data_IF_975257953569
#
_entry.id   IF_975257953569
#
_cell.length_a   1.000
_cell.length_b   1.000
_cell.length_c   1.000
_cell.angle_alpha   90.00
_cell.angle_beta   90.00
_cell.angle_gamma   90.00
#
_symmetry.space_group_name_H-M   'P 1'
#
loop_
_entity.id
_entity.type
_entity.pdbx_description
1 polymer ?
#
# COMPACT_ATOMS: atom_id res chain seq x y z
N UNK A 1 -1.96 -2.21 6.62
CA UNK A 1 -1.37 -2.06 4.88
C UNK A 1 -2.53 -1.49 4.25
N UNK A 2 -2.65 -0.63 3.60
CA UNK A 2 -3.23 0.30 2.11
C UNK A 2 -2.70 0.42 0.76
N UNK A 3 -3.16 0.41 -0.12
CA UNK A 3 -2.49 1.38 -1.42
C UNK A 3 -3.39 1.96 -2.35
N UNK A 4 -3.32 2.85 -3.02
CA UNK A 4 -4.13 3.01 -4.44
C UNK A 4 -5.42 3.66 -3.71
N UNK A 5 -5.73 4.06 -2.99
CA UNK A 5 -6.73 5.09 -2.15
C UNK A 5 -7.19 6.35 -2.99
N UNK A 6 -6.85 6.73 -4.05
CA UNK A 6 -6.95 7.39 -5.07
C UNK A 6 -8.10 8.66 -4.64
N UNK A 7 -7.92 9.21 -3.32
CA UNK A 7 -8.55 10.10 -2.85
C UNK A 7 -10.06 9.82 -2.10
N UNK A 8 -10.47 8.18 -1.96
CA UNK A 8 -11.33 7.97 -1.83
C UNK A 8 -11.07 7.25 0.07
N UNK A 9 -11.75 7.35 0.35
CA UNK A 9 -12.15 7.39 1.69
C UNK A 9 -13.57 6.81 1.99
N UNK A 10 -13.49 5.52 2.98
CA UNK A 10 -14.02 4.32 3.23
C UNK A 10 -14.11 4.39 4.65
N UNK A 11 -15.45 4.65 5.12
CA UNK A 11 -16.08 5.00 6.61
C UNK A 11 -15.46 3.44 7.08
N UNK A 12 -15.79 2.37 6.93
CA UNK A 12 -15.08 1.10 6.91
C UNK A 12 -13.63 0.95 7.72
N UNK A 13 -12.71 2.21 6.91
CA UNK A 13 -11.74 2.07 7.32
C UNK A 13 -11.12 2.05 9.04
N UNK A 14 -12.19 3.21 9.64
CA UNK A 14 -11.72 2.67 11.03
C UNK A 14 -12.32 1.81 11.91
N UNK A 15 -13.30 1.06 11.30
CA UNK A 15 -13.28 -0.26 11.98
C UNK A 15 -12.24 -1.45 11.30
N UNK A 16 -11.71 -1.06 10.48
CA UNK A 16 -10.68 -2.53 9.74
C UNK A 16 -9.57 -2.03 10.52
N UNK A 17 -9.32 -0.72 10.87
CA UNK A 17 -7.88 -0.30 11.37
C UNK A 17 -7.90 0.02 13.24
N UNK A 18 -8.68 0.02 14.01
CA UNK A 18 -9.10 -0.15 15.24
C UNK A 18 -8.41 -0.77 15.95
N UNK A 19 -8.18 -1.71 15.75
CA UNK A 19 -6.76 -3.07 16.44
C UNK A 19 -5.82 -3.09 15.75
N UNK A 20 -4.94 -2.29 15.14
CA UNK A 20 -4.13 -1.90 14.27
C UNK A 20 -3.49 -0.70 15.21
N UNK A 21 -2.10 -1.35 15.55
CA UNK A 21 -1.39 -0.29 16.17
C UNK A 21 -0.67 0.98 14.86
N UNK A 22 -0.81 0.41 13.93
CA UNK A 22 -0.21 1.55 12.73
C UNK A 22 -0.99 1.34 11.52
N UNK A 23 -0.96 2.28 10.80
CA UNK A 23 -1.85 1.99 9.21
C UNK A 23 -0.07 2.58 8.26
N UNK A 24 -0.18 1.68 7.69
CA UNK A 24 0.78 1.49 6.15
C UNK A 24 0.22 2.15 4.94
N UNK A 25 0.98 3.19 4.26
CA UNK A 25 0.08 3.51 2.58
C UNK A 25 0.75 3.20 1.85
N UNK A 26 0.59 2.41 0.68
CA UNK A 26 2.18 2.02 -0.35
C UNK A 26 1.64 3.03 -1.70
N UNK A 27 1.44 4.32 -1.33
CA UNK A 27 1.14 5.40 -2.69
C UNK A 27 -0.09 5.62 -3.25
N UNK A 28 -0.27 6.36 -4.34
CA UNK A 28 -1.35 7.13 -4.45
C UNK A 28 -2.86 7.15 -3.83
N UNK A 29 -2.43 7.64 -3.05
CA UNK A 29 -2.71 8.61 -1.86
C UNK A 29 -4.14 9.65 -2.04
N UNK A 30 -3.97 10.47 -2.81
CA UNK A 30 -4.44 11.06 -3.91
C UNK A 30 -4.79 12.54 -3.41
N UNK A 31 -4.34 12.90 -2.19
CA UNK A 31 -4.53 14.08 -2.09
C UNK A 31 -3.65 14.03 -0.39
N UNK A 32 -3.24 15.43 0.32
CA UNK A 32 -2.38 15.64 1.50
C UNK A 32 -3.66 15.15 2.45
N UNK A 33 -4.77 15.71 2.71
CA UNK A 33 -5.82 15.79 3.74
C UNK A 33 -5.92 14.17 3.63
N UNK A 34 -6.12 13.34 2.72
CA UNK A 34 -6.57 12.29 2.53
C UNK A 34 -5.14 11.37 3.77
N UNK A 35 -4.18 11.73 3.31
CA UNK A 35 -3.04 11.06 4.22
C UNK A 35 -3.40 11.25 5.68
N UNK A 36 -3.31 13.08 5.72
CA UNK A 36 -3.53 13.51 7.49
C UNK A 36 -4.75 12.79 8.25
N UNK A 37 -5.99 12.67 7.24
CA UNK A 37 -6.84 12.09 7.97
C UNK A 37 -6.44 10.46 8.62
N UNK A 38 -5.69 9.79 7.92
CA UNK A 38 -5.23 8.97 8.09
C UNK A 38 -4.18 8.56 9.93
N UNK A 39 -3.32 9.78 9.39
CA UNK A 39 -1.98 10.30 10.50
C UNK A 39 -3.58 11.00 12.09
N UNK A 40 -4.17 11.33 11.56
CA UNK A 40 -5.51 11.44 13.36
C UNK A 40 -6.30 9.74 13.53
N UNK A 41 -5.83 9.18 12.72
CA UNK A 41 -6.37 7.55 13.40
C UNK A 41 -5.19 6.60 13.97
N UNK A 42 -4.06 6.63 13.25
CA UNK A 42 -2.88 5.81 14.27
C UNK A 42 -2.03 6.54 13.55
N UNK A 43 -0.64 5.86 13.85
CA UNK A 43 0.75 6.03 13.31
C UNK A 43 0.43 5.87 12.28
N UNK A 44 0.92 6.80 11.21
CA UNK A 44 1.51 6.32 9.66
C UNK A 44 2.28 6.56 9.02
N UNK A 45 2.66 5.68 8.20
CA UNK A 45 3.70 5.46 7.48
C UNK A 45 3.52 5.51 6.13
N UNK A 46 3.93 5.93 5.05
CA UNK A 46 3.39 6.00 3.54
C UNK A 46 4.64 6.43 3.05
N UNK A 47 3.91 6.20 1.82
CA UNK A 47 4.69 6.97 0.24
C UNK A 47 4.01 7.39 -0.59
N UNK A 48 4.28 8.34 -1.58
CA UNK A 48 3.78 9.00 -2.27
C UNK A 48 4.06 8.08 -3.82
N UNK A 49 2.81 8.27 -4.41
CA UNK A 49 2.85 7.56 -6.11
C UNK A 49 3.03 8.05 -7.00
N UNK A 50 2.64 7.51 -8.43
CA UNK A 50 2.87 8.42 -9.21
C UNK A 50 1.63 9.98 -9.59
N UNK A 51 0.78 9.98 -9.04
CA UNK A 51 -0.80 10.58 -9.01
C UNK A 51 -0.71 11.50 -8.22
N UNK A 52 0.27 11.34 -6.86
CA UNK A 52 0.37 11.98 -5.69
C UNK A 52 0.56 13.68 -6.49
N UNK A 53 -0.10 14.89 -6.22
CA UNK A 53 0.52 15.87 -6.45
C UNK A 53 1.58 16.61 -5.51
N UNK A 54 2.15 17.57 -5.35
CA UNK A 54 3.53 18.49 -4.87
C UNK A 54 3.07 18.31 -3.43
N UNK A 55 2.01 18.96 -2.72
CA UNK A 55 1.98 18.76 -1.27
C UNK A 55 2.03 17.27 -0.87
N UNK A 56 1.35 16.91 -1.28
CA UNK A 56 1.42 15.09 -0.72
C UNK A 56 2.48 14.40 -0.62
N UNK A 57 3.70 14.08 -1.95
CA UNK A 57 5.16 14.36 -2.30
C UNK A 57 5.74 15.02 -1.51
N UNK A 58 5.48 15.97 -0.91
CA UNK A 58 6.25 16.69 0.04
C UNK A 58 6.17 16.10 1.36
N UNK A 59 5.11 15.78 1.52
CA UNK A 59 4.57 15.28 3.47
C UNK A 59 5.56 13.80 3.34
N UNK A 60 5.36 12.96 2.12
CA UNK A 60 6.06 11.08 2.00
C UNK A 60 6.88 11.15 1.38
N UNK A 61 8.07 10.60 1.92
CA UNK A 61 8.95 9.88 0.45
C UNK A 61 8.51 8.89 -0.47
N UNK A 62 9.23 9.29 -1.75
CA UNK A 62 9.27 7.90 -2.98
C UNK A 62 9.24 6.41 -2.00
N UNK A 63 10.37 6.27 -1.42
CA UNK A 63 10.47 4.95 -0.65
C UNK A 63 10.90 5.65 0.54
N UNK A 64 10.47 4.61 1.71
CA UNK A 64 10.77 4.42 2.72
C UNK A 64 11.12 3.09 3.22
N UNK A 65 12.57 2.95 4.04
CA UNK A 65 13.02 1.91 4.68
C UNK A 65 13.08 2.24 6.13
N UNK A 66 12.57 0.95 7.32
CA UNK A 66 12.86 1.22 8.20
C UNK A 66 12.59 -0.11 9.32
N UNK A 67 13.27 -0.62 10.04
CA UNK A 67 13.14 -1.58 11.12
C UNK A 67 11.97 -1.67 11.78
N UNK A 68 11.25 -2.19 12.29
CA UNK A 68 9.93 -2.22 13.49
C UNK A 68 9.61 -3.96 13.53
N UNK A 69 9.92 -4.07 14.75
CA UNK A 69 9.55 -5.36 15.71
C UNK A 69 10.90 -6.65 14.80
N UNK A 70 12.10 -5.99 14.86
CA UNK A 70 13.05 -6.89 14.06
C UNK A 70 12.86 -7.16 12.54
N UNK A 71 11.64 -6.49 11.87
CA UNK A 71 11.62 -6.75 10.77
C UNK A 71 12.01 -5.87 9.63
N UNK A 72 12.93 -5.85 9.03
CA UNK A 72 13.42 -4.69 7.98
C UNK A 72 12.67 -4.41 6.58
N UNK A 73 12.01 -3.60 6.78
CA UNK A 73 11.32 -3.26 5.48
C UNK A 73 11.50 -2.02 4.86
N UNK A 74 11.31 -2.19 3.40
CA UNK A 74 11.25 -0.97 2.37
C UNK A 74 9.93 -1.29 1.29
N UNK A 75 9.18 -0.08 1.43
CA UNK A 75 8.56 0.49 1.03
C UNK A 75 8.10 1.43 -0.08
N UNK A 76 7.99 1.14 -1.53
CA UNK A 76 7.69 1.92 -2.46
C UNK A 76 6.57 2.03 -3.36
N UNK A 77 6.22 2.79 -4.09
CA UNK A 77 4.77 2.62 -4.50
C UNK A 77 5.14 1.88 -5.94
N UNK A 78 6.04 1.79 -6.99
CA UNK A 78 6.10 1.20 -8.39
C UNK A 78 7.53 0.48 -7.86
N UNK A 79 7.43 -0.41 -7.82
CA UNK A 79 8.02 -1.52 -7.28
C UNK A 79 8.37 -2.72 -8.27
N UNK A 80 7.18 -3.45 -8.95
CA UNK A 80 7.09 -4.78 -8.92
C UNK A 80 6.48 -5.79 -8.48
N UNK A 81 7.45 -6.85 -9.05
CA UNK A 81 7.27 -7.94 -7.73
C UNK A 81 8.37 -9.00 -7.94
N UNK A 82 8.54 -10.07 -7.45
CA UNK A 82 9.70 -11.04 -7.70
C UNK A 82 9.67 -11.72 -8.88
N UNK A 83 10.76 -11.53 -9.71
CA UNK A 83 10.89 -12.11 -11.07
C UNK A 83 10.79 -10.87 -12.08
N UNK A 84 10.25 -9.86 -11.73
CA UNK A 84 10.01 -8.57 -12.69
C UNK A 84 10.14 -7.15 -11.39
N UNK A 85 10.93 -6.71 -10.73
CA UNK A 85 11.06 -5.54 -9.95
C UNK A 85 11.18 -4.64 -11.18
N UNK A 86 10.39 -3.47 -10.30
CA UNK A 86 10.36 -2.69 -11.10
C UNK A 86 12.75 -1.77 -11.44
N UNK A 87 12.35 -1.50 -12.60
CA UNK A 87 14.04 -0.77 -12.82
C UNK A 87 14.53 0.03 -11.23
N UNK A 88 14.13 1.00 -10.90
CA UNK A 88 14.35 1.81 -10.19
C UNK A 88 14.79 1.20 -8.94
N UNK A 89 14.08 0.03 -8.21
CA UNK A 89 13.86 -0.22 -6.85
C UNK A 89 14.75 -1.60 -7.26
N UNK A 90 15.50 -2.06 -8.71
CA UNK A 90 15.55 -3.41 -8.29
C UNK A 90 17.08 -3.42 -7.54
N UNK A 91 18.10 -2.42 -7.88
CA UNK A 91 19.41 -2.09 -7.66
C UNK A 91 19.54 -2.34 -5.79
N UNK A 92 18.26 -1.47 -5.50
CA UNK A 92 18.61 -0.92 -3.48
C UNK A 92 18.25 -2.73 -3.36
N UNK A 93 17.03 -3.31 -3.93
CA UNK A 93 16.46 -4.51 -3.72
C UNK A 93 17.82 -5.87 -3.45
N UNK A 94 18.61 -5.55 -4.67
CA UNK A 94 19.37 -6.49 -4.80
C UNK A 94 20.96 -6.17 -3.95
N UNK A 95 21.06 -5.13 -3.55
CA UNK A 95 22.25 -4.49 -2.61
C UNK A 95 22.10 -4.89 -0.90
N UNK A 96 20.66 -4.63 -0.65
CA UNK A 96 20.50 -4.58 0.45
C UNK A 96 19.14 -5.31 0.38
N UNK A 97 18.73 -6.42 0.12
CA UNK A 97 17.55 -7.11 0.38
C UNK A 97 16.69 -6.71 1.94
N UNK A 98 15.76 -6.47 1.94
CA UNK A 98 14.94 -6.48 2.91
C UNK A 98 14.17 -7.38 3.59
N UNK A 99 13.56 -7.53 4.79
CA UNK A 99 12.58 -9.30 5.31
C UNK A 99 11.62 -8.74 4.67
N UNK A 100 10.39 -7.56 4.10
CA UNK A 100 9.80 -7.48 3.89
C UNK A 100 9.51 -6.37 2.54
N UNK A 101 9.40 -6.43 1.32
CA UNK A 101 9.12 -5.39 0.32
C UNK A 101 7.73 -5.41 0.32
N UNK A 102 7.51 -3.94 0.34
CA UNK A 102 5.88 -3.46 -0.36
C UNK A 102 5.79 -2.51 -1.23
N UNK A 103 4.87 -3.39 -2.05
CA UNK A 103 4.52 -2.17 -3.12
C UNK A 103 3.02 -1.67 -3.53
N UNK A 104 2.86 -1.10 -4.36
CA UNK A 104 1.26 -0.56 -4.61
C UNK A 104 1.30 -0.46 -6.27
N UNK A 105 0.42 0.15 -6.61
CA UNK A 105 0.21 0.69 -8.42
C UNK A 105 0.03 -0.11 -9.11
N UNK A 106 -0.15 -1.73 -9.08
CA UNK A 106 -0.68 -2.99 -10.12
C UNK A 106 -1.96 -2.58 -9.65
N UNK A 107 -2.63 -2.32 -8.32
CA UNK A 107 -4.14 -2.37 -8.08
C UNK A 107 -4.39 -4.43 -8.01
N UNK A 108 -3.02 -4.98 -7.86
CA UNK A 108 -3.43 -6.18 -7.63
C UNK A 108 -2.86 -6.72 -6.56
N UNK A 109 -4.07 -7.68 -5.86
CA UNK A 109 -3.24 -8.25 -4.08
C UNK A 109 -2.30 -9.19 -4.71
N UNK A 110 -1.33 -9.25 -4.64
CA UNK A 110 -0.33 -9.97 -4.19
C UNK A 110 0.57 -10.85 -3.32
N UNK A 111 0.86 -11.49 -2.79
CA UNK A 111 1.55 -12.09 -1.40
C UNK A 111 2.29 -12.94 -2.18
N UNK A 112 4.04 -12.36 -1.81
CA UNK A 112 4.89 -13.75 -2.87
C UNK A 112 6.35 -13.89 -1.98
N UNK A 113 6.84 -14.75 -1.62
CA UNK A 113 8.00 -14.88 -0.66
C UNK A 113 9.17 -15.35 -2.74
N UNK A 114 10.11 -14.04 -2.53
CA UNK A 114 11.51 -13.77 -2.99
C UNK A 114 11.94 -15.26 -2.25
N UNK A 115 12.37 -16.76 -3.41
CA UNK A 115 13.80 -17.10 -2.91
C UNK A 115 15.14 -16.90 -2.93
N UNK A 116 15.47 -15.90 -3.92
CA UNK A 116 16.18 -15.39 -4.50
C UNK A 116 16.75 -14.40 -2.91
N UNK A 117 16.30 -13.39 -3.29
CA UNK A 117 16.62 -12.30 -2.38
C UNK A 117 16.25 -12.38 -0.38
N UNK A 118 15.26 -13.93 -0.31
CA UNK A 118 15.01 -14.35 1.10
C UNK A 118 13.93 -13.33 1.65
N UNK A 119 12.83 -12.67 1.01
CA UNK A 119 12.04 -11.82 0.94
C UNK A 119 11.14 -11.58 0.47
N UNK A 120 9.68 -11.39 1.62
CA UNK A 120 8.53 -11.48 1.26
C UNK A 120 7.97 -10.10 0.65
N UNK A 121 7.13 -10.35 -0.29
CA UNK A 121 6.99 -9.25 -1.34
C UNK A 121 5.34 -9.11 -1.10
N UNK A 122 4.65 -7.79 -0.50
CA UNK A 122 3.48 -7.56 -0.50
C UNK A 122 2.49 -6.66 -1.26
N UNK A 123 1.85 -6.89 -1.89
CA UNK A 123 1.15 -5.59 -2.34
C UNK A 123 -0.64 -5.96 -2.12
N UNK A 124 -0.77 -4.81 -1.52
CA UNK A 124 -2.46 -4.89 -0.91
C UNK A 124 -3.53 -4.53 -1.52
N UNK A 125 -3.50 -4.69 -2.94
CA UNK A 125 -4.31 -4.51 -4.49
C UNK A 125 -4.41 -3.35 -4.06
N UNK A 126 -5.85 -2.46 -4.48
CA UNK A 126 -6.46 -1.00 -4.32
C UNK A 126 -7.37 -1.31 -3.47
N UNK A 127 -7.13 -0.34 -2.48
CA UNK A 127 -8.34 0.26 -1.40
C UNK A 127 -9.45 0.95 -2.28
N UNK A 128 -9.06 2.07 -3.14
CA UNK A 128 -9.92 3.27 -3.43
C UNK A 128 -10.56 2.47 -4.73
N UNK A 129 -11.91 3.35 -5.19
CA UNK A 129 -12.31 2.73 -6.22
C UNK A 129 -12.04 2.98 -7.77
N UNK A 130 -10.83 3.68 -7.85
CA UNK A 130 -10.34 3.91 -9.33
C UNK A 130 -9.29 2.50 -10.05
N UNK A 131 -9.43 2.35 -11.14
CA UNK A 131 -8.62 1.56 -11.77
C UNK A 131 -9.15 0.13 -12.13
N UNK A 132 -8.74 -0.85 -12.48
CA UNK A 132 -9.06 -1.83 -13.71
C UNK A 132 -9.62 -3.08 -12.41
N UNK A 133 -9.10 -2.98 -10.89
CA UNK A 133 -9.52 -3.95 -9.90
C UNK A 133 -10.87 -4.34 -10.31
N UNK A 134 -11.52 -5.58 -9.82
CA UNK A 134 -13.27 -5.62 -9.19
C UNK A 134 -13.62 -5.31 -7.85
N UNK A 135 -12.05 -6.20 -7.01
CA UNK A 135 -12.47 -5.81 -5.58
C UNK A 135 -11.55 -4.79 -5.01
N UNK A 136 -11.78 -4.65 -3.75
CA UNK A 136 -11.12 -3.69 -3.25
C UNK A 136 -10.53 -4.14 -1.95
N UNK A 137 -9.07 -4.32 -1.80
CA UNK A 137 -8.80 -4.66 -0.43
C UNK A 137 -7.49 -4.29 0.52
N UNK A 138 -7.42 -4.69 1.36
CA UNK A 138 -6.42 -3.72 2.05
C UNK A 138 -5.98 -5.42 2.69
N UNK A 139 -4.20 -5.40 3.48
CA UNK A 139 -3.93 -6.34 4.37
C UNK A 139 -3.17 -5.96 5.59
N UNK A 140 -4.17 -7.10 6.57
CA UNK A 140 -3.52 -6.84 7.91
C UNK A 140 -2.44 -7.81 8.47
N UNK A 141 -1.35 -7.45 9.03
CA UNK A 141 -0.50 -8.39 9.58
C UNK A 141 0.19 -8.21 11.05
N UNK A 142 1.08 -9.07 11.53
CA UNK A 142 1.48 -8.49 12.69
C UNK A 142 2.91 -8.92 12.51
N UNK A 143 3.94 -8.17 12.96
CA UNK A 143 5.08 -8.21 13.24
C UNK A 143 5.98 -8.43 14.39
N UNK A 144 6.75 -9.55 14.92
CA UNK A 144 6.63 -9.69 16.61
C UNK A 144 7.75 -10.30 16.20
N UNK A 145 9.12 -9.67 16.82
CA UNK A 145 10.28 -10.59 16.99
C UNK A 145 10.92 -10.87 15.71
N UNK A 146 11.02 -10.19 14.79
CA UNK A 146 11.75 -10.19 13.33
C UNK A 146 10.71 -11.60 12.40
N UNK A 147 9.62 -11.75 12.73
CA UNK A 147 8.69 -12.82 12.42
C UNK A 147 7.40 -11.74 11.58
N UNK A 148 6.73 -12.20 10.31
CA UNK A 148 6.12 -11.63 9.71
C UNK A 148 4.81 -12.78 10.05
N UNK A 149 3.28 -12.25 10.86
CA UNK A 149 2.65 -13.41 10.92
C UNK A 149 1.12 -13.36 11.33
N UNK A 150 -0.20 -14.37 10.69
CA UNK A 150 -1.33 -14.01 11.04
C UNK A 150 -1.53 -12.43 9.94
N UNK A 151 -1.36 -13.04 8.53
CA UNK A 151 -1.57 -12.63 7.49
C UNK A 151 -3.14 -12.46 6.72
N UNK A 152 -3.64 -11.21 6.76
CA UNK A 152 -4.97 -11.38 6.56
C UNK A 152 -5.76 -10.75 5.25
N UNK A 153 -5.94 -10.85 4.19
CA UNK A 153 -6.34 -10.28 3.37
C UNK A 153 -8.34 -9.81 3.69
N UNK A 154 -8.12 -8.58 3.86
CA UNK A 154 -9.59 -8.08 4.10
C UNK A 154 -10.01 -7.41 2.33
N UNK A 155 -11.28 -8.09 2.38
CA UNK A 155 -12.25 -7.12 1.23
C UNK A 155 -13.19 -6.10 1.34
N UNK A 156 -12.91 -5.39 0.93
CA UNK A 156 -13.59 -3.91 1.43
C UNK A 156 -15.08 -3.70 0.59
N UNK A 157 -15.11 -4.97 -0.48
CA UNK A 157 -16.28 -4.84 -1.05
C UNK A 157 -15.97 -4.66 -2.99
N UNK A 158 -16.63 -4.62 -3.56
CA UNK A 158 -16.60 -4.49 -4.71
C UNK A 158 -16.49 -3.22 -5.47
N UNK A 159 -15.65 -2.82 -6.39
CA UNK A 159 -15.85 -1.30 -6.76
C UNK A 159 -17.47 -1.37 -7.27
N UNK A 160 -17.66 -0.32 -6.99
CA UNK A 160 -19.25 0.83 -7.36
C UNK A 160 -18.96 0.97 -8.68
N UNK A 161 -19.14 0.54 -9.80
CA UNK A 161 -19.91 0.98 -10.64
C UNK A 161 -20.51 2.26 -11.25
N UNK A 162 -19.73 3.11 -10.03
CA UNK A 162 -20.64 4.51 -11.10
C UNK A 162 -19.35 4.97 -11.24
N UNK A 163 -19.04 5.48 -12.18
CA UNK A 163 -18.20 6.17 -13.40
C UNK A 163 -18.96 7.45 -13.40
N UNK A 164 -18.56 8.33 -12.72
CA UNK A 164 -19.43 10.18 -12.99
C UNK A 164 -19.34 10.49 -14.06
N UNK A 165 -18.70 9.53 -15.47
CA UNK A 165 -18.55 10.49 -16.50
C UNK A 165 -20.05 9.99 -17.79
N UNK A 166 -20.48 9.24 -17.09
CA UNK A 166 -22.30 8.75 -17.57
C UNK A 166 -23.19 9.40 -17.25
N UNK A 167 -23.05 10.37 -16.61
CA UNK A 167 -24.74 10.93 -15.94
C UNK A 167 -25.18 12.05 -16.68
N UNK A 168 -24.58 12.24 -17.86
CA UNK A 168 -24.67 13.67 -18.99
C UNK A 168 -25.07 13.28 -20.18
N UNK A 169 -25.71 12.24 -20.88
CA UNK A 169 -26.33 11.69 -22.10
C UNK A 169 -27.64 11.13 -21.53
N UNK A 170 -28.68 11.77 -21.37
CA UNK A 170 -30.02 11.84 -22.04
C UNK A 170 -30.72 13.25 -21.92
#
# INVERSE_FOLDING_TARGET
MLSDTHGYWDDKFEAYFDSCDEIWHAGDIGSLSLGQRFEALKPFRAVHGNIDDSPTRAAYPATLRFTLEGVDVLMTHIGGYPGRYDPLIRSQLHARPPKLFIAGHSHILKVMYDKKLKCLHMNPGAAGKYGFHKVRTLLRFILDNGNIRDLEVIELGEKSNQDPSRADQH
#
